data_IF_955568120471
#
_entry.id   IF_955568120471
#
_cell.length_a   1.000
_cell.length_b   1.000
_cell.length_c   1.000
_cell.angle_alpha   90.00
_cell.angle_beta   90.00
_cell.angle_gamma   90.00
#
_symmetry.space_group_name_H-M   'P 1'
#
loop_
_entity.id
_entity.type
_entity.pdbx_description
1 polymer ?
#
# COMPACT_ATOMS: atom_id res chain seq x y z
N UNK A 1 14.11 -16.02 10.18
CA UNK A 1 13.28 -16.75 8.92
C UNK A 1 12.46 -15.43 7.98
N UNK A 2 11.68 -14.73 8.88
CA UNK A 2 10.34 -14.14 8.48
C UNK A 2 11.22 -13.26 7.42
N UNK A 3 11.69 -12.65 8.12
CA UNK A 3 12.81 -11.26 7.25
C UNK A 3 13.55 -11.60 6.19
N UNK A 4 14.19 -12.76 6.16
CA UNK A 4 14.89 -13.61 5.29
C UNK A 4 14.12 -14.06 4.15
N UNK A 5 12.59 -14.52 4.44
CA UNK A 5 11.65 -14.87 3.25
C UNK A 5 10.75 -13.61 2.54
N UNK A 6 10.45 -12.74 3.71
CA UNK A 6 10.31 -11.64 2.91
C UNK A 6 10.93 -10.50 1.59
N UNK A 7 12.11 -10.38 2.03
CA UNK A 7 13.62 -9.91 1.16
C UNK A 7 13.23 -10.75 0.01
N UNK A 8 14.05 -12.12 0.09
CA UNK A 8 14.74 -12.89 -0.55
C UNK A 8 13.74 -13.99 -1.69
N UNK A 9 12.78 -13.99 -1.36
CA UNK A 9 11.50 -15.37 -1.70
C UNK A 9 9.92 -14.29 -2.16
N UNK A 10 9.27 -13.73 -1.00
CA UNK A 10 7.90 -13.25 -1.15
C UNK A 10 7.96 -12.60 -2.62
N UNK A 11 8.75 -11.77 -2.80
CA UNK A 11 8.69 -11.12 -4.23
C UNK A 11 8.32 -12.01 -5.56
N UNK A 12 8.58 -13.66 -5.55
CA UNK A 12 7.95 -14.24 -6.05
C UNK A 12 7.14 -15.28 -5.78
N UNK A 13 7.26 -15.74 -4.31
CA UNK A 13 6.55 -16.65 -3.79
C UNK A 13 5.13 -16.08 -3.11
N UNK A 14 4.81 -15.20 -3.33
CA UNK A 14 3.99 -13.96 -2.47
C UNK A 14 4.36 -14.17 -1.46
N UNK A 15 3.30 -13.30 -0.11
CA UNK A 15 4.07 -13.12 1.04
C UNK A 15 2.83 -14.32 2.21
N UNK A 16 2.09 -14.79 1.19
CA UNK A 16 1.20 -15.85 2.00
C UNK A 16 1.50 -16.79 1.61
N UNK A 17 2.57 -17.23 0.25
CA UNK A 17 3.00 -18.34 -0.29
C UNK A 17 2.09 -18.66 -0.65
N UNK A 18 1.26 -18.61 -1.30
CA UNK A 18 0.06 -18.99 -2.72
C UNK A 18 1.02 -18.30 -3.86
N UNK A 19 2.13 -18.34 -4.02
CA UNK A 19 2.66 -18.09 -5.37
C UNK A 19 2.17 -16.98 -5.98
N UNK A 20 3.00 -16.12 -6.83
CA UNK A 20 2.88 -14.85 -8.09
C UNK A 20 3.83 -15.29 -8.91
N UNK A 21 4.64 -15.04 -9.35
CA UNK A 21 5.76 -15.48 -10.61
C UNK A 21 6.22 -16.83 -10.36
N UNK A 22 6.94 -16.84 -8.94
CA UNK A 22 6.79 -18.44 -8.16
C UNK A 22 5.64 -19.19 -8.14
N UNK A 23 6.39 -20.74 -7.63
CA UNK A 23 5.53 -21.45 -7.62
C UNK A 23 4.65 -21.66 -5.94
N UNK A 24 3.41 -21.58 -6.01
CA UNK A 24 2.92 -21.81 -4.23
C UNK A 24 3.80 -22.63 -3.48
N UNK A 25 4.16 -22.29 -2.34
CA UNK A 25 4.82 -22.99 -0.86
C UNK A 25 4.07 -22.85 -0.09
N UNK A 26 2.51 -23.55 -0.49
CA UNK A 26 1.65 -24.03 0.83
C UNK A 26 2.69 -25.21 1.50
N UNK A 27 2.03 -24.96 3.17
CA UNK A 27 2.57 -26.65 3.31
C UNK A 27 2.47 -27.98 3.04
N UNK A 28 0.98 -28.25 2.64
CA UNK A 28 0.82 -29.30 1.93
C UNK A 28 1.86 -29.65 0.48
N UNK A 29 2.23 -28.53 0.03
CA UNK A 29 3.03 -28.70 -1.25
C UNK A 29 4.74 -28.81 -0.62
N UNK A 30 4.90 -28.12 0.18
CA UNK A 30 6.38 -27.85 1.14
C UNK A 30 6.42 -29.06 2.13
N UNK A 31 5.80 -29.49 2.67
CA UNK A 31 5.45 -31.22 3.38
C UNK A 31 6.13 -32.12 2.47
N UNK A 32 4.94 -32.29 1.82
CA UNK A 32 5.23 -33.63 0.65
C UNK A 32 7.00 -33.32 0.21
N UNK A 33 7.25 -32.61 -0.15
CA UNK A 33 8.85 -32.25 -0.69
C UNK A 33 10.47 -32.53 -0.05
N UNK A 34 9.50 -32.77 1.47
CA UNK A 34 10.64 -32.71 2.47
C UNK A 34 11.93 -31.74 2.42
N UNK A 35 12.54 -31.94 3.77
CA UNK A 35 13.12 -30.91 4.18
C UNK A 35 14.56 -30.53 3.10
N UNK A 36 15.35 -31.86 2.95
CA UNK A 36 16.56 -31.88 2.05
C UNK A 36 16.18 -31.65 0.68
N UNK A 37 14.87 -32.22 0.09
CA UNK A 37 14.71 -31.44 -1.01
C UNK A 37 14.68 -30.01 -1.20
N UNK A 38 14.09 -29.25 -0.11
CA UNK A 38 13.88 -27.77 -0.26
C UNK A 38 15.39 -27.33 -0.16
N UNK A 39 15.88 -27.71 0.69
CA UNK A 39 17.53 -27.43 0.58
C UNK A 39 18.30 -27.31 -0.55
N UNK A 40 18.23 -28.18 -0.88
CA UNK A 40 18.43 -27.94 -2.37
C UNK A 40 18.00 -27.57 -3.27
N UNK A 41 17.27 -27.34 -3.45
CA UNK A 41 16.10 -26.56 -4.09
C UNK A 41 16.70 -25.04 -3.93
N UNK A 42 16.65 -24.50 -2.54
CA UNK A 42 17.46 -23.10 -2.46
C UNK A 42 18.28 -22.69 -2.55
N UNK A 43 19.31 -24.01 -2.00
CA UNK A 43 21.07 -23.95 -2.34
C UNK A 43 21.22 -23.84 -3.69
N UNK A 44 20.74 -24.26 -4.60
CA UNK A 44 20.88 -24.26 -6.05
C UNK A 44 20.15 -23.89 -7.18
N UNK A 45 18.94 -23.35 -6.81
CA UNK A 45 18.08 -23.18 -7.48
C UNK A 45 17.26 -23.99 -9.08
N UNK A 46 16.92 -23.35 -9.47
CA UNK A 46 16.23 -23.82 -10.83
C UNK A 46 16.79 -23.64 -12.44
N UNK A 47 16.98 -24.08 -13.65
CA UNK A 47 16.73 -23.10 -14.55
C UNK A 47 15.43 -22.66 -14.87
N UNK A 48 14.64 -22.84 -14.29
CA UNK A 48 13.07 -22.20 -14.24
C UNK A 48 12.81 -20.81 -13.68
N UNK A 49 14.03 -20.51 -13.44
CA UNK A 49 14.22 -18.70 -13.08
C UNK A 49 14.12 -18.83 -11.74
N UNK A 50 14.45 -19.85 -10.60
CA UNK A 50 14.72 -19.46 -8.77
C UNK A 50 16.22 -19.72 -9.01
N UNK A 51 16.52 -18.11 -8.58
CA UNK A 51 18.06 -18.17 -7.68
C UNK A 51 18.46 -19.20 -6.98
N UNK A 52 20.11 -19.34 -7.41
CA UNK A 52 20.53 -19.93 -6.60
C UNK A 52 21.46 -19.57 -5.23
N UNK A 53 20.20 -19.32 -4.30
CA UNK A 53 20.89 -18.31 -3.19
C UNK A 53 22.19 -18.76 -2.16
N UNK A 54 22.17 -20.24 -2.13
CA UNK A 54 23.42 -20.95 -1.61
C UNK A 54 24.52 -20.69 -2.13
N UNK A 55 24.61 -21.03 -3.42
CA UNK A 55 25.28 -20.74 -3.96
C UNK A 55 26.23 -19.78 -4.75
N UNK A 56 25.06 -18.52 -4.39
CA UNK A 56 25.29 -17.33 -4.97
C UNK A 56 26.16 -16.91 -3.37
N UNK A 57 26.42 -16.90 -2.64
CA UNK A 57 26.55 -17.18 -1.47
C UNK A 57 25.61 -16.04 -0.52
N UNK A 58 24.33 -15.70 -1.26
CA UNK A 58 23.45 -14.78 -0.65
C UNK A 58 22.95 -15.14 0.66
N UNK A 59 22.70 -16.76 0.65
CA UNK A 59 22.35 -17.37 2.13
C UNK A 59 23.66 -18.36 2.78
N UNK A 60 24.07 -18.32 3.94
CA UNK A 60 25.03 -19.68 4.05
C UNK A 60 24.01 -20.72 4.27
N UNK A 61 24.72 -21.78 4.31
CA UNK A 61 23.72 -23.03 5.28
C UNK A 61 22.83 -23.49 5.70
N UNK A 62 23.33 -22.72 7.20
CA UNK A 62 21.99 -22.55 7.97
C UNK A 62 21.44 -21.73 7.71
N UNK A 63 20.93 -20.51 7.23
CA UNK A 63 19.92 -20.22 6.44
C UNK A 63 19.09 -20.69 5.50
N UNK A 64 19.69 -21.60 4.62
CA UNK A 64 19.28 -22.58 3.35
C UNK A 64 18.48 -23.51 3.99
N UNK A 65 18.87 -23.88 5.56
CA UNK A 65 18.38 -24.71 6.52
C UNK A 65 17.01 -24.05 7.07
N UNK A 66 17.01 -23.38 7.51
CA UNK A 66 16.50 -22.42 8.54
C UNK A 66 15.23 -21.90 7.34
N UNK A 67 15.36 -21.42 6.09
CA UNK A 67 14.61 -21.44 5.21
C UNK A 67 14.13 -22.55 4.85
N UNK A 68 14.38 -24.02 4.55
CA UNK A 68 13.85 -24.98 4.10
C UNK A 68 12.80 -25.38 5.48
N UNK A 69 12.85 -25.32 6.70
CA UNK A 69 12.08 -25.96 7.77
C UNK A 69 11.28 -24.81 7.70
N UNK A 70 11.16 -23.37 7.54
CA UNK A 70 10.10 -22.04 8.01
C UNK A 70 8.75 -22.05 6.78
N UNK A 71 9.59 -22.62 5.70
CA UNK A 71 7.96 -22.69 4.15
C UNK A 71 7.87 -23.84 4.53
N UNK A 72 7.98 -25.26 5.49
CA UNK A 72 6.86 -25.89 5.81
C UNK A 72 5.90 -25.51 6.84
N UNK A 73 6.01 -24.47 7.64
CA UNK A 73 5.15 -24.14 8.71
C UNK A 73 4.36 -22.93 7.74
N UNK A 74 3.27 -23.10 8.95
CA UNK A 74 1.97 -22.37 7.73
C UNK A 74 2.45 -21.08 7.95
N UNK A 75 1.38 -20.38 6.86
CA UNK A 75 2.10 -19.15 6.10
C UNK A 75 1.42 -18.43 7.16
N UNK A 76 1.83 -16.92 7.29
CA UNK A 76 1.41 -15.95 8.29
C UNK A 76 0.06 -15.95 8.08
N UNK A 77 -0.77 -15.51 9.08
CA UNK A 77 -2.35 -14.90 8.60
C UNK A 77 -2.05 -13.40 8.12
N UNK A 78 -3.01 -13.37 7.03
CA UNK A 78 -3.20 -12.26 6.94
C UNK A 78 -3.54 -11.42 7.66
N UNK A 79 -2.88 -9.62 7.95
CA UNK A 79 -3.43 -9.00 8.69
C UNK A 79 -5.30 -8.46 8.34
N UNK A 80 -6.15 -9.01 9.11
CA UNK A 80 -7.63 -8.70 8.62
C UNK A 80 -7.38 -7.07 9.31
N UNK A 81 -8.07 -6.16 8.28
CA UNK A 81 -8.61 -4.54 8.33
C UNK A 81 -9.93 -4.69 8.29
N UNK A 82 -10.87 -5.25 9.06
CA UNK A 82 -12.27 -5.19 9.16
C UNK A 82 -13.41 -3.91 8.66
N UNK A 83 -14.11 -3.33 8.09
CA UNK A 83 -15.49 -2.00 8.00
C UNK A 83 -15.53 -1.73 9.15
N UNK A 84 -15.36 -2.45 10.13
CA UNK A 84 -15.39 -1.53 11.75
C UNK A 84 -13.99 -0.95 11.96
N UNK A 85 -13.21 -1.62 11.69
CA UNK A 85 -11.39 -0.80 12.04
C UNK A 85 -11.67 0.55 11.18
N UNK A 86 -12.05 0.54 9.60
CA UNK A 86 -12.16 1.70 8.80
C UNK A 86 -13.10 2.60 9.74
N UNK A 87 -14.40 1.77 9.80
CA UNK A 87 -15.17 2.96 11.28
C UNK A 87 -14.25 3.70 12.19
N UNK A 88 -13.82 3.15 12.90
CA UNK A 88 -13.10 3.06 14.43
C UNK A 88 -11.96 4.48 13.83
N UNK A 89 -11.46 4.02 12.77
CA UNK A 89 -10.11 5.31 12.32
C UNK A 89 -10.64 6.87 12.07
N UNK A 90 -11.77 6.40 11.28
CA UNK A 90 -12.75 7.90 11.24
C UNK A 90 -12.32 9.25 11.34
N UNK A 91 -11.86 10.05 10.99
CA UNK A 91 -11.95 11.69 11.69
C UNK A 91 -12.49 12.61 10.86
N UNK A 92 -13.38 12.43 11.41
CA UNK A 92 -13.99 14.00 10.94
C UNK A 92 -13.12 15.96 11.09
N UNK A 93 -12.60 16.35 10.69
CA UNK A 93 -12.03 17.41 10.58
C UNK A 93 -13.02 18.60 10.97
N UNK A 94 -13.46 18.29 9.99
CA UNK A 94 -15.33 19.67 9.77
C UNK A 94 -15.79 18.82 9.76
N UNK A 95 -17.07 19.07 10.76
CA UNK A 95 -18.07 18.20 10.42
C UNK A 95 -19.19 17.93 9.63
N UNK A 96 -19.95 17.03 9.31
CA UNK A 96 -20.53 16.80 7.88
C UNK A 96 -21.37 18.35 8.28
N UNK A 97 -22.34 18.31 9.14
CA UNK A 97 -23.19 19.11 9.53
C UNK A 97 -22.64 20.61 9.04
N UNK A 98 -21.19 21.00 9.71
CA UNK A 98 -20.71 22.17 9.66
C UNK A 98 -20.27 22.90 7.53
N UNK A 99 -20.29 21.56 7.25
CA UNK A 99 -19.45 21.74 5.60
C UNK A 99 -20.56 22.23 4.69
N UNK A 100 -19.97 22.92 3.70
CA UNK A 100 -20.93 24.17 3.47
C UNK A 100 -22.06 23.18 2.39
N UNK A 101 -23.17 23.65 2.03
CA UNK A 101 -24.34 23.41 1.02
C UNK A 101 -24.34 23.39 -0.10
N UNK A 102 -23.25 24.67 -0.17
CA UNK A 102 -22.64 24.78 -1.91
C UNK A 102 -21.14 25.70 -1.85
N UNK A 103 -20.81 26.05 -3.26
CA UNK A 103 -19.62 26.29 -3.57
C UNK A 103 -19.29 27.52 -2.63
N UNK A 104 -18.22 27.59 -2.16
CA UNK A 104 -18.10 29.03 -0.95
C UNK A 104 -16.92 29.94 -1.94
N UNK A 105 -16.40 29.56 -3.06
CA UNK A 105 -15.29 30.23 -3.89
C UNK A 105 -15.77 30.18 -5.28
N UNK A 106 -14.68 30.93 -6.01
CA UNK A 106 -14.83 30.94 -6.99
C UNK A 106 -13.79 29.90 -8.18
N UNK A 107 -13.46 29.42 -7.94
CA UNK A 107 -12.00 28.72 -8.57
C UNK A 107 -13.20 27.49 -9.37
N UNK A 108 -12.72 27.63 -11.09
CA UNK A 108 -13.03 26.42 -11.67
C UNK A 108 -12.62 25.09 -11.60
N UNK A 109 -13.61 24.54 -11.17
CA UNK A 109 -13.43 23.08 -10.58
C UNK A 109 -13.27 21.73 -11.76
N UNK A 110 -13.54 22.03 -13.32
CA UNK A 110 -13.01 21.71 -14.48
C UNK A 110 -11.64 22.38 -14.96
N UNK A 111 -11.11 23.09 -14.15
CA UNK A 111 -9.77 23.48 -14.44
C UNK A 111 -8.77 23.46 -13.55
N UNK A 112 -8.97 22.51 -12.29
CA UNK A 112 -8.45 22.36 -11.34
C UNK A 112 -7.61 21.01 -11.34
N UNK A 113 -6.05 21.58 -10.88
CA UNK A 113 -5.00 20.64 -10.97
C UNK A 113 -4.55 20.35 -9.51
N UNK A 114 -4.90 18.87 -9.37
CA UNK A 114 -4.50 18.43 -8.14
C UNK A 114 -2.55 17.29 -8.64
N UNK A 115 -1.82 18.04 -7.78
CA UNK A 115 -0.30 17.49 -7.87
C UNK A 115 0.17 17.01 -6.66
N UNK A 116 0.19 15.48 -6.61
CA UNK A 116 0.94 14.66 -5.24
C UNK A 116 1.94 15.00 -5.27
N UNK A 117 2.44 15.80 -4.34
CA UNK A 117 4.05 16.15 -3.03
C UNK A 117 4.42 15.25 -2.33
N UNK A 118 4.72 13.47 -3.23
CA UNK A 118 4.72 12.83 -2.76
C UNK A 118 5.87 12.55 -0.95
N UNK A 119 7.00 12.99 -1.60
CA UNK A 119 7.53 12.75 -0.63
C UNK A 119 7.59 13.82 0.90
N UNK A 120 6.72 14.87 0.47
CA UNK A 120 6.30 15.76 1.76
C UNK A 120 4.98 15.36 2.50
N UNK A 121 4.74 14.19 1.52
CA UNK A 121 3.32 14.08 2.16
C UNK A 121 1.89 15.10 1.82
N UNK A 122 2.09 15.63 1.02
CA UNK A 122 0.73 16.61 0.22
C UNK A 122 0.21 16.68 -0.53
N UNK A 123 -0.56 17.47 -0.64
CA UNK A 123 -1.30 18.08 -2.40
C UNK A 123 -1.14 19.41 -2.47
N UNK A 124 -0.58 19.53 -3.75
CA UNK A 124 -1.01 21.13 -4.18
C UNK A 124 -2.24 20.94 -4.95
N UNK A 125 -3.09 21.92 -4.58
CA UNK A 125 -4.05 22.30 -5.35
C UNK A 125 -3.48 23.48 -6.55
N UNK A 126 -4.14 23.66 -7.27
CA UNK A 126 -3.84 24.80 -8.58
C UNK A 126 -4.75 25.23 -9.47
N UNK A 127 -5.22 26.48 -9.55
CA UNK A 127 -6.14 26.57 -10.23
C UNK A 127 -5.78 27.04 -11.97
N UNK A 128 -5.88 26.27 -12.83
CA UNK A 128 -5.82 26.53 -14.05
C UNK A 128 -6.10 27.63 -14.73
N UNK A 129 -6.79 28.14 -14.37
CA UNK A 129 -7.76 30.08 -14.90
C UNK A 129 -6.27 31.16 -14.12
N UNK A 130 -6.19 30.74 -13.56
CA UNK A 130 -4.71 31.88 -12.43
C UNK A 130 -3.66 31.64 -12.50
N UNK A 131 -3.24 30.00 -12.64
CA UNK A 131 -2.07 29.52 -12.44
C UNK A 131 -1.23 29.60 -11.14
N UNK A 132 -2.36 29.84 -10.20
CA UNK A 132 -1.90 29.97 -8.95
C UNK A 132 -2.12 29.03 -8.12
N UNK A 133 -1.42 28.75 -6.72
CA UNK A 133 -1.75 27.32 -5.79
C UNK A 133 -2.43 28.24 -4.93
N UNK A 134 -3.95 27.29 -4.88
CA UNK A 134 -4.78 27.72 -3.85
C UNK A 134 -4.72 26.90 -2.40
N UNK A 135 -3.93 25.92 -2.45
CA UNK A 135 -3.70 25.63 -1.10
C UNK A 135 -2.01 24.15 -1.36
N UNK A 136 -1.64 23.96 -0.53
CA UNK A 136 -0.98 23.13 -0.21
C UNK A 136 -1.65 22.05 0.86
N UNK A 137 -2.21 21.22 0.85
CA UNK A 137 -3.03 20.46 1.78
C UNK A 137 -2.14 19.10 1.94
N UNK A 138 -1.78 19.51 3.52
CA UNK A 138 -1.31 18.20 4.51
C UNK A 138 -2.32 16.87 3.78
N UNK A 139 -1.58 15.44 3.64
CA UNK A 139 -2.40 14.45 3.47
C UNK A 139 -1.43 13.22 4.44
N UNK A 140 -1.43 11.69 3.72
CA UNK A 140 -0.83 11.03 4.25
C UNK A 140 0.45 10.51 4.10
N UNK A 141 1.43 9.64 4.01
CA UNK A 141 2.40 9.15 4.07
C UNK A 141 3.01 8.62 2.56
N UNK A 142 3.44 9.27 2.01
CA UNK A 142 3.98 9.01 0.51
C UNK A 142 2.73 8.88 -0.68
N UNK A 143 2.42 10.30 -0.96
CA UNK A 143 1.04 10.50 -1.53
C UNK A 143 1.09 9.53 -2.61
N UNK A 144 0.20 8.80 -3.49
CA UNK A 144 0.16 7.66 -4.57
C UNK A 144 -0.62 8.57 -5.09
N UNK A 145 -2.09 9.21 -5.08
CA UNK A 145 -3.24 9.09 -5.78
C UNK A 145 -4.30 10.00 -5.37
N UNK A 146 -4.44 11.08 -6.23
CA UNK A 146 -6.15 11.91 -6.61
C UNK A 146 -6.84 11.55 -7.20
N UNK A 147 -8.04 11.58 -7.01
CA UNK A 147 -9.54 11.47 -7.87
C UNK A 147 -10.54 12.40 -7.36
N UNK A 148 -10.89 12.90 -7.96
CA UNK A 148 -11.94 13.47 -8.11
C UNK A 148 -13.15 12.44 -7.78
N UNK A 149 -14.52 13.03 -6.82
CA UNK A 149 -15.69 12.37 -6.78
C UNK A 149 -16.70 12.88 -7.99
N UNK A 150 -17.18 11.67 -8.29
CA UNK A 150 -18.36 12.31 -9.13
C UNK A 150 -19.24 13.61 -9.28
N UNK A 151 -19.68 13.53 -7.94
CA UNK A 151 -20.01 15.23 -7.31
C UNK A 151 -19.07 16.59 -8.35
N UNK A 152 -17.77 16.45 -8.42
CA UNK A 152 -16.79 17.18 -8.66
C UNK A 152 -16.66 17.96 -7.49
N UNK A 153 -17.16 17.57 -5.91
CA UNK A 153 -17.12 18.31 -4.89
C UNK A 153 -16.02 18.00 -4.11
N UNK A 154 -15.56 16.56 -3.99
CA UNK A 154 -14.55 15.89 -3.07
C UNK A 154 -13.33 15.54 -4.27
N UNK A 155 -12.27 15.95 -3.16
CA UNK A 155 -11.29 15.16 -3.61
C UNK A 155 -10.45 14.24 -2.87
N UNK A 156 -10.74 12.73 -3.19
CA UNK A 156 -9.75 11.37 -2.69
C UNK A 156 -8.41 11.42 -2.59
N UNK A 157 -7.55 11.52 -2.04
CA UNK A 157 -6.08 11.38 -1.97
C UNK A 157 -6.02 10.29 -1.05
N UNK A 158 -4.95 9.58 -1.66
CA UNK A 158 -4.58 8.60 -1.00
C UNK A 158 -3.20 8.09 -0.46
N UNK A 159 -2.60 8.30 0.57
CA UNK A 159 -1.10 7.81 0.90
C UNK A 159 -0.39 6.16 0.79
N UNK A 160 0.52 6.42 0.76
CA UNK A 160 0.70 4.80 1.35
C UNK A 160 1.04 4.17 2.59
N UNK A 161 0.61 4.82 3.62
CA UNK A 161 0.13 4.33 4.90
C UNK A 161 -1.47 3.93 4.74
N UNK A 162 -1.68 3.88 3.92
CA UNK A 162 -3.42 3.38 3.57
C UNK A 162 -4.39 4.53 3.80
N UNK A 163 -3.73 5.31 4.24
CA UNK A 163 -4.97 6.70 4.91
C UNK A 163 -5.25 7.72 3.68
N UNK A 164 -6.98 7.50 3.33
CA UNK A 164 -7.84 8.06 2.97
C UNK A 164 -8.20 9.53 3.06
N UNK A 165 -7.69 10.48 2.44
CA UNK A 165 -8.32 11.90 2.74
C UNK A 165 -8.90 12.62 1.92
N UNK A 166 -9.96 13.25 2.24
CA UNK A 166 -11.27 14.00 1.74
C UNK A 166 -10.94 15.36 1.73
N UNK A 167 -10.71 16.11 0.71
CA UNK A 167 -10.58 17.34 0.48
C UNK A 167 -11.74 18.10 -0.23
N UNK A 168 -12.29 18.87 0.34
CA UNK A 168 -13.53 19.52 0.44
C UNK A 168 -13.55 20.84 -0.75
N UNK A 169 -13.51 20.74 -1.99
CA UNK A 169 -13.51 22.00 -2.78
C UNK A 169 -14.45 22.85 -2.36
N UNK A 170 -15.47 22.94 -1.76
CA UNK A 170 -16.32 24.36 -2.02
C UNK A 170 -16.10 24.56 -0.60
N UNK A 171 -14.89 24.57 -0.11
CA UNK A 171 -14.84 24.96 1.05
C UNK A 171 -14.35 26.68 0.08
N UNK A 172 -14.25 27.75 1.41
CA UNK A 172 -13.83 29.07 0.77
C UNK A 172 -12.44 28.95 0.09
N UNK A 173 -11.54 28.40 0.85
CA UNK A 173 -10.46 27.81 0.67
C UNK A 173 -10.59 26.19 0.43
N UNK A 174 -9.83 25.67 -0.37
CA UNK A 174 -10.39 24.05 -0.22
C UNK A 174 -9.16 23.46 0.41
N UNK A 175 -9.72 22.28 1.56
CA UNK A 175 -8.97 22.21 2.76
C UNK A 175 -9.43 20.31 3.13
N UNK A 176 -8.67 19.76 3.73
CA UNK A 176 -8.82 18.01 4.41
C UNK A 176 -10.25 18.25 5.11
N UNK A 177 -11.02 17.88 5.18
CA UNK A 177 -12.27 17.77 5.94
C UNK A 177 -12.48 16.17 6.25
N UNK A 178 -12.03 15.80 6.20
CA UNK A 178 -12.28 13.64 6.90
C UNK A 178 -10.51 12.75 6.51
N UNK A 179 -10.21 12.42 7.15
CA UNK A 179 -9.41 11.45 7.08
C UNK A 179 -9.93 9.65 7.74
N UNK A 180 -9.70 8.87 6.99
CA UNK A 180 -9.99 7.31 7.47
C UNK A 180 -8.48 6.63 7.03
N UNK A 181 -8.27 5.36 7.64
CA UNK A 181 -7.44 4.15 7.67
C UNK A 181 -8.58 3.06 6.74
N UNK A 182 -7.73 3.16 5.51
CA UNK A 182 -8.78 1.96 4.36
C UNK A 182 -8.05 0.68 4.32
N UNK A 183 -6.91 0.38 5.29
CA UNK A 183 -5.66 -0.63 5.41
C UNK A 183 -4.80 -0.76 6.41
N UNK A 184 -3.83 -1.25 6.26
CA UNK A 184 -2.73 -1.42 7.31
C UNK A 184 -1.67 -0.63 6.87
N UNK A 185 -1.36 -0.71 5.41
CA UNK A 185 -0.34 -0.36 4.57
C UNK A 185 -1.18 -0.32 3.08
#
# INVERSE_FOLDING_TARGET
ARQIYFERCAGCHGVLRKGATGKPLTPDITRARGTEYLKTFIKYGSPAGMPNWGTSGDLTDPEVDLMARYIQLDPPTPPEFSLADIEKSRKDIVPVAKRPTRKMNNYNLQNLFSVTLRDSGEVALIDGDSKQIINIVKTGYAVHISRMSASGRYLYVIGRDARLNLIDLWLPKPDNVAEVKIGLE
#
